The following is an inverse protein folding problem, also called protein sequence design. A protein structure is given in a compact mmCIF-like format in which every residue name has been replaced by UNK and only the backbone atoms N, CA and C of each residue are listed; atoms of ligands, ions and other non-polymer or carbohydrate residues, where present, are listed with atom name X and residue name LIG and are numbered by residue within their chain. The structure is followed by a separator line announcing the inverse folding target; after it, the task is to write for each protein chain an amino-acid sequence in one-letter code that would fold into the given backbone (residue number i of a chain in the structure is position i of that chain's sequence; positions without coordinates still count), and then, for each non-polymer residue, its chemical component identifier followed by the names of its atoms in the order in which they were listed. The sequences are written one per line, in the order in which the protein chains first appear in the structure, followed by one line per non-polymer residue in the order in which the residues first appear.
data_IF_240940558266
#
_entry.id   IF_240940558266
#
_cell.length_a   1.000
_cell.length_b   1.000
_cell.length_c   1.000
_cell.angle_alpha   90.00
_cell.angle_beta   90.00
_cell.angle_gamma   90.00
#
_symmetry.space_group_name_H-M   'P 1'
#
loop_
_entity.id
_entity.type
_entity.pdbx_description
1 polymer ?
#
# COMPACT_ATOMS: atom_id res chain seq x y z
N UNK A 1 -11.32 1.70 14.74
CA UNK A 1 -11.65 1.93 13.23
C UNK A 1 -9.95 1.01 12.96
N UNK A 2 -10.14 0.91 11.42
CA UNK A 2 -9.54 0.09 10.58
C UNK A 2 -8.67 0.94 9.17
N UNK A 3 -7.93 0.91 8.97
CA UNK A 3 -7.32 1.53 7.63
C UNK A 3 -7.04 0.09 6.27
N UNK A 4 -7.79 0.58 5.31
CA UNK A 4 -6.65 0.24 3.97
C UNK A 4 -6.29 1.17 2.73
N UNK A 5 -5.08 0.89 2.50
CA UNK A 5 -4.25 1.80 1.95
C UNK A 5 -3.78 1.09 0.52
N UNK A 6 -4.33 1.28 -0.42
CA UNK A 6 -4.02 0.87 -1.61
C UNK A 6 -3.09 1.16 -2.45
N UNK A 7 -1.99 1.35 -2.59
CA UNK A 7 -0.49 1.97 -3.66
C UNK A 7 -1.19 1.41 -5.00
N UNK A 8 -1.13 2.40 -5.79
CA UNK A 8 -1.48 2.33 -7.34
C UNK A 8 0.17 2.83 -8.06
N UNK A 9 1.48 2.23 -8.25
CA UNK A 9 2.28 2.48 -8.79
C UNK A 9 2.83 2.74 -10.35
N UNK A 10 1.76 3.69 -10.59
CA UNK A 10 2.39 4.02 -12.05
C UNK A 10 3.55 5.49 -11.64
N UNK A 11 4.40 5.39 -12.52
CA UNK A 11 5.19 6.46 -13.22
C UNK A 11 5.46 6.90 -14.63
N UNK A 12 5.25 7.98 -14.86
CA UNK A 12 6.50 8.29 -15.85
C UNK A 12 7.68 9.16 -15.37
N UNK A 13 8.75 8.02 -15.39
CA UNK A 13 10.44 8.11 -15.14
C UNK A 13 10.72 9.42 -16.05
N UNK A 14 11.21 10.32 -14.97
CA UNK A 14 11.98 11.40 -15.95
C UNK A 14 13.08 11.17 -15.44
N UNK A 15 14.47 10.49 -15.60
CA UNK A 15 15.50 10.91 -15.67
C UNK A 15 16.56 9.94 -16.01
N UNK A 16 17.59 10.04 -17.14
CA UNK A 16 18.51 9.50 -17.89
C UNK A 16 19.85 8.89 -17.28
N UNK A 17 20.19 7.89 -17.65
CA UNK A 17 21.75 7.79 -17.90
C UNK A 17 22.04 6.29 -19.03
N UNK A 18 22.41 6.21 -19.74
CA UNK A 18 23.07 5.00 -20.70
C UNK A 18 24.62 4.39 -20.22
N UNK A 19 24.68 3.34 -20.62
CA UNK A 19 25.08 2.86 -21.74
C UNK A 19 24.91 1.20 -21.83
N UNK A 20 25.17 0.94 -23.10
CA UNK A 20 26.00 -0.36 -23.57
C UNK A 20 25.53 -1.51 -24.66
N UNK A 21 25.65 -1.18 -25.40
CA UNK A 21 25.35 -2.61 -26.40
C UNK A 21 26.02 -3.36 -26.66
N UNK A 22 25.65 -5.17 -26.59
CA UNK A 22 26.32 -5.88 -27.48
C UNK A 22 25.68 -7.74 -27.54
N UNK A 23 25.07 -8.39 -29.02
CA UNK A 23 25.47 -10.05 -28.77
C UNK A 23 24.43 -10.44 -28.94
N UNK A 24 24.18 -10.71 -29.89
CA UNK A 24 22.83 -12.16 -30.00
C UNK A 24 23.02 -13.67 -30.35
N UNK A 25 22.39 -14.32 -30.14
CA UNK A 25 21.77 -15.55 -30.57
C UNK A 25 20.36 -16.22 -30.15
N UNK A 26 19.81 -16.90 -31.70
CA UNK A 26 18.41 -17.41 -31.68
C UNK A 26 17.57 -18.44 -31.14
N UNK A 27 16.82 -18.31 -30.47
CA UNK A 27 16.12 -19.59 -29.70
C UNK A 27 14.56 -19.35 -29.68
N UNK A 28 13.75 -20.31 -30.59
CA UNK A 28 12.24 -20.35 -30.60
C UNK A 28 11.19 -19.17 -30.55
N UNK A 29 10.49 -19.80 -31.77
CA UNK A 29 9.47 -18.50 -31.57
C UNK A 29 8.62 -19.16 -30.40
N UNK A 30 8.74 -18.26 -29.41
CA UNK A 30 7.30 -17.88 -28.28
C UNK A 30 6.51 -16.59 -29.26
N UNK A 31 5.10 -17.26 -28.94
CA UNK A 31 4.62 -15.37 -29.27
C UNK A 31 5.15 -14.20 -28.17
N UNK A 32 5.98 -13.72 -28.91
CA UNK A 32 6.18 -12.28 -28.39
C UNK A 32 5.94 -11.77 -27.78
N UNK A 33 5.60 -11.51 -26.22
CA UNK A 33 5.02 -10.66 -25.53
C UNK A 33 5.53 -9.26 -25.58
N UNK A 34 4.53 -8.51 -26.46
CA UNK A 34 5.09 -6.97 -27.04
C UNK A 34 5.89 -6.53 -26.24
N UNK A 35 7.66 -5.87 -26.36
CA UNK A 35 8.21 -5.45 -25.69
C UNK A 35 7.47 -4.02 -24.89
N UNK A 36 7.73 -3.75 -23.88
CA UNK A 36 6.78 -2.14 -22.85
C UNK A 36 7.81 -2.02 -23.47
N UNK A 37 7.26 -0.37 -23.93
CA UNK A 37 7.78 0.43 -25.13
C UNK A 37 8.47 1.31 -23.89
N UNK A 38 9.94 1.32 -24.05
CA UNK A 38 10.47 1.98 -22.93
C UNK A 38 10.66 3.42 -23.59
N UNK A 39 9.46 3.85 -23.87
CA UNK A 39 9.76 5.36 -24.48
C UNK A 39 10.90 6.52 -23.60
N UNK A 40 10.26 6.03 -22.59
CA UNK A 40 11.32 7.36 -21.36
C UNK A 40 13.23 7.43 -21.39
N UNK A 41 13.72 6.24 -22.48
CA UNK A 41 14.83 6.82 -22.97
C UNK A 41 14.93 7.53 -23.98
N UNK A 42 13.81 8.02 -24.72
CA UNK A 42 14.31 8.93 -25.36
C UNK A 42 14.35 10.63 -25.25
N UNK A 43 14.07 10.98 -23.69
CA UNK A 43 14.56 12.50 -23.11
C UNK A 43 13.33 13.01 -23.74
N UNK A 44 13.29 14.18 -24.79
CA UNK A 44 13.13 15.17 -25.07
C UNK A 44 11.83 14.24 -26.05
N UNK A 45 12.15 13.32 -26.88
CA UNK A 45 11.02 12.67 -27.82
C UNK A 45 10.13 11.68 -26.90
N UNK A 46 10.52 12.12 -25.65
CA UNK A 46 9.25 10.70 -25.19
C UNK A 46 8.06 11.03 -25.29
N UNK A 47 7.28 12.66 -24.98
CA UNK A 47 6.16 13.19 -25.14
C UNK A 47 5.33 12.62 -26.82
N UNK A 48 6.03 13.38 -27.42
CA UNK A 48 5.75 13.10 -29.03
C UNK A 48 5.16 11.23 -29.23
N UNK A 49 6.34 10.83 -28.34
CA UNK A 49 6.22 9.33 -28.98
C UNK A 49 5.41 8.43 -28.29
N UNK A 50 5.01 9.09 -26.91
CA UNK A 50 4.30 8.38 -25.84
C UNK A 50 3.09 9.04 -26.44
N UNK A 51 2.68 10.46 -27.14
CA UNK A 51 1.08 10.51 -28.09
C UNK A 51 0.77 9.35 -29.07
N UNK A 52 1.64 9.12 -29.49
CA UNK A 52 1.56 7.78 -30.77
C UNK A 52 1.65 6.35 -30.24
N UNK A 53 1.91 6.06 -29.04
CA UNK A 53 2.15 4.90 -28.53
C UNK A 53 0.74 4.47 -27.92
N UNK A 54 0.06 3.37 -28.56
CA UNK A 54 -1.24 2.24 -27.97
C UNK A 54 -1.19 2.04 -26.64
N UNK A 55 0.41 1.38 -26.05
CA UNK A 55 0.92 1.49 -24.82
C UNK A 55 0.19 2.49 -23.79
N UNK A 56 0.61 3.65 -24.04
CA UNK A 56 0.23 5.09 -23.43
C UNK A 56 -0.83 5.26 -23.02
N UNK A 57 -1.82 4.89 -24.52
CA UNK A 57 -3.23 5.23 -24.62
C UNK A 57 -3.80 4.41 -23.75
N UNK A 58 -3.44 2.97 -23.89
CA UNK A 58 -4.43 2.23 -23.07
C UNK A 58 -3.62 2.40 -21.36
N UNK A 59 -2.61 2.41 -21.07
CA UNK A 59 -2.12 3.05 -19.54
C UNK A 59 -2.92 4.02 -19.43
N UNK A 60 -3.32 4.96 -20.07
CA UNK A 60 -4.28 5.91 -19.33
C UNK A 60 -5.70 6.20 -19.62
N UNK A 61 -5.94 5.42 -19.93
CA UNK A 61 -7.42 4.53 -19.95
C UNK A 61 -7.64 3.57 -19.12
N UNK A 62 -7.10 2.65 -18.62
CA UNK A 62 -6.82 1.72 -17.62
C UNK A 62 -6.77 2.69 -16.31
N UNK A 63 -5.84 3.80 -15.94
CA UNK A 63 -5.98 4.85 -15.02
C UNK A 63 -6.69 5.26 -14.73
N UNK A 64 -7.67 5.96 -15.88
CA UNK A 64 -8.62 6.33 -15.88
C UNK A 64 -9.91 5.68 -15.13
N UNK A 65 -10.51 4.50 -15.54
CA UNK A 65 -10.55 3.23 -15.44
C UNK A 65 -11.22 3.03 -13.96
N UNK A 66 -9.92 2.94 -13.38
CA UNK A 66 -9.19 2.96 -11.84
C UNK A 66 -9.63 3.63 -11.37
N UNK A 67 -9.64 5.16 -11.54
CA UNK A 67 -9.80 5.92 -10.61
C UNK A 67 -11.33 6.25 -10.38
N UNK A 68 -12.28 5.90 -11.36
CA UNK A 68 -13.30 6.30 -11.74
C UNK A 68 -13.93 4.84 -11.08
N UNK A 69 -13.70 3.77 -10.94
CA UNK A 69 -13.79 2.59 -10.18
C UNK A 69 -13.80 2.49 -8.68
N UNK A 70 -12.46 3.17 -8.42
CA UNK A 70 -12.63 3.26 -7.18
C UNK A 70 -13.41 3.90 -6.27
N UNK A 71 -13.64 4.90 -7.12
CA UNK A 71 -14.53 5.90 -6.38
C UNK A 71 -16.34 5.37 -6.21
N UNK A 72 -16.33 5.18 -7.43
CA UNK A 72 -17.71 4.33 -7.51
C UNK A 72 -17.88 2.77 -6.51
N UNK A 73 -16.70 2.40 -6.38
CA UNK A 73 -16.81 1.54 -5.15
C UNK A 73 -17.17 1.71 -3.92
N UNK A 74 -16.22 2.88 -3.57
CA UNK A 74 -16.66 3.33 -1.97
C UNK A 74 -18.28 3.54 -1.67
N UNK A 75 -18.46 4.55 -2.90
CA UNK A 75 -19.89 5.11 -2.97
C UNK A 75 -21.16 3.99 -2.90
N UNK A 76 -21.20 2.94 -3.10
CA UNK A 76 -22.01 1.59 -3.51
C UNK A 76 -22.73 2.06 -2.15
N UNK A 77 -24.24 1.43 -2.28
CA UNK A 77 -25.25 1.83 -0.97
C UNK A 77 -24.73 0.93 0.18
N UNK A 78 -23.65 -0.09 0.18
CA UNK A 78 -23.74 -0.85 1.61
C UNK A 78 -22.34 -0.49 2.39
N UNK A 79 -21.73 0.17 1.44
CA UNK A 79 -20.43 0.94 2.09
C UNK A 79 -20.83 2.45 2.50
N UNK A 80 -21.42 3.07 1.61
CA UNK A 80 -21.67 4.83 1.50
C UNK A 80 -20.75 5.03 2.22
N UNK A 81 -19.08 4.96 1.79
CA UNK A 81 -18.69 5.74 2.46
C UNK A 81 -18.15 7.23 1.79
N UNK A 82 -17.83 8.19 2.88
CA UNK A 82 -17.49 9.37 2.25
C UNK A 82 -16.33 9.97 1.82
N UNK A 83 -15.86 10.58 0.74
CA UNK A 83 -14.82 11.05 -0.35
C UNK A 83 -14.44 12.59 0.85
N UNK A 84 -13.76 12.65 1.39
CA UNK A 84 -11.93 13.47 2.11
C UNK A 84 -11.78 14.47 1.20
N UNK A 85 -11.87 15.98 0.76
CA UNK A 85 -10.69 16.45 0.23
C UNK A 85 -10.08 16.79 1.52
N UNK A 86 -8.69 16.97 1.18
CA UNK A 86 -7.41 16.95 1.77
C UNK A 86 -6.42 17.60 1.72
N UNK A 87 -6.09 18.56 2.28
CA UNK A 87 -4.48 19.45 2.02
C UNK A 87 -3.60 18.06 0.96
N UNK A 88 -2.49 18.91 0.56
CA UNK A 88 -1.77 17.97 -0.09
C UNK A 88 -0.21 18.45 0.87
N UNK A 89 -0.39 19.32 2.03
CA UNK A 89 0.51 19.90 2.56
C UNK A 89 0.04 19.42 4.06
N UNK A 90 1.54 18.78 5.02
CA UNK A 90 1.12 18.68 6.29
C UNK A 90 1.91 19.13 7.14
N UNK A 91 1.62 19.33 7.88
CA UNK A 91 2.57 19.97 9.55
C UNK A 91 2.61 18.23 10.47
N UNK A 92 1.98 17.39 10.16
CA UNK A 92 2.33 16.52 10.71
C UNK A 92 2.83 15.08 9.55
N UNK A 93 3.84 13.81 10.28
CA UNK A 93 4.10 13.32 8.99
C UNK A 93 3.39 11.63 9.67
N UNK A 94 3.16 11.02 8.38
CA UNK A 94 2.21 10.09 8.95
C UNK A 94 2.60 8.72 9.30
N UNK A 95 4.39 8.98 8.57
CA UNK A 95 5.02 7.87 9.06
C UNK A 95 5.80 8.64 9.60
N UNK A 96 6.74 8.54 10.73
CA UNK A 96 7.60 9.23 11.36
C UNK A 96 8.79 8.73 11.36
N UNK A 97 9.80 9.37 11.29
CA UNK A 97 11.34 9.26 11.47
C UNK A 97 11.26 8.31 12.99
N UNK A 98 10.87 7.45 12.57
CA UNK A 98 11.13 6.03 14.43
C UNK A 98 10.96 4.86 13.80
N UNK A 99 11.30 4.20 15.35
CA UNK A 99 11.16 2.62 14.96
C UNK A 99 9.82 2.19 13.60
N UNK A 100 10.03 1.24 13.02
CA UNK A 100 9.05 0.60 12.55
C UNK A 100 8.46 1.50 11.54
N UNK A 101 9.43 3.06 11.22
CA UNK A 101 9.04 3.03 9.54
C UNK A 101 10.60 3.59 8.79
N UNK A 102 10.69 3.00 7.51
CA UNK A 102 11.46 3.69 6.41
C UNK A 102 11.32 4.80 5.81
N UNK A 103 10.26 5.35 5.46
CA UNK A 103 9.77 6.64 5.06
C UNK A 103 10.13 7.98 5.49
N UNK A 104 11.00 8.37 4.52
CA UNK A 104 11.15 9.97 4.58
C UNK A 104 10.09 11.19 4.26
N UNK A 105 9.92 12.10 5.17
CA UNK A 105 8.91 12.79 4.51
C UNK A 105 9.98 13.80 3.49
N UNK A 106 9.05 14.64 2.59
CA UNK A 106 9.97 15.46 1.29
C UNK A 106 9.13 17.04 2.21
N UNK A 107 9.98 17.43 2.70
CA UNK A 107 10.13 18.86 3.16
C UNK A 107 10.08 20.10 2.10
N UNK A 108 8.98 21.15 2.32
CA UNK A 108 9.41 22.10 1.52
C UNK A 108 9.39 23.09 2.16
N UNK A 109 9.32 24.74 1.47
CA UNK A 109 8.90 26.03 2.19
C UNK A 109 7.65 26.43 1.35
N UNK A 110 6.10 26.52 2.16
CA UNK A 110 5.38 27.36 1.35
C UNK A 110 5.33 28.64 2.22
N UNK A 111 5.46 29.63 1.46
CA UNK A 111 5.05 31.09 1.89
C UNK A 111 6.57 31.34 2.83
N UNK A 112 7.44 30.62 3.15
CA UNK A 112 8.24 30.95 3.98
C UNK A 112 8.57 30.13 5.39
N UNK A 113 7.19 29.23 5.03
CA UNK A 113 6.68 28.58 6.02
C UNK A 113 7.52 26.97 6.30
N UNK A 114 8.52 26.22 6.53
CA UNK A 114 8.28 25.04 6.20
C UNK A 114 7.42 23.96 6.62
N UNK A 115 7.39 23.21 5.65
CA UNK A 115 5.86 21.99 6.08
C UNK A 115 6.21 20.88 4.69
N UNK A 116 5.37 20.15 5.09
CA UNK A 116 5.97 18.28 3.70
C UNK A 116 4.44 18.55 3.32
N UNK A 117 5.50 17.75 2.44
CA UNK A 117 3.95 16.88 1.20
C UNK A 117 3.53 15.93 1.83
N UNK A 118 2.48 15.46 1.93
CA UNK A 118 1.97 14.39 2.84
C UNK A 118 2.43 13.15 1.79
N UNK A 119 2.56 12.27 2.87
CA UNK A 119 3.00 10.75 2.32
C UNK A 119 1.30 9.62 2.92
N UNK A 120 1.06 10.17 3.95
CA UNK A 120 -0.39 9.32 3.84
C UNK A 120 -1.07 10.33 4.33
N UNK A 121 -3.06 10.16 3.94
CA UNK A 121 -4.12 11.17 4.20
C UNK A 121 -4.40 10.71 5.70
N UNK A 122 -4.40 9.48 6.23
CA UNK A 122 -4.69 8.99 7.13
C UNK A 122 -4.99 9.27 8.02
N UNK A 123 -4.18 10.26 8.94
CA UNK A 123 -4.55 11.10 10.12
C UNK A 123 -6.23 11.84 10.00
N UNK A 124 -6.10 12.07 8.41
CA UNK A 124 -7.43 13.04 8.34
C UNK A 124 -8.65 12.27 8.00
N UNK A 125 -8.22 11.12 7.46
CA UNK A 125 -9.58 10.43 7.40
C UNK A 125 -9.92 9.95 8.96
N UNK A 126 -9.10 9.94 9.85
CA UNK A 126 -9.31 8.95 10.68
C UNK A 126 -10.02 10.46 11.90
N UNK A 127 -9.59 11.62 11.43
CA UNK A 127 -10.39 12.68 12.28
C UNK A 127 -11.34 13.03 11.41
N UNK A 128 -11.88 12.69 10.14
CA UNK A 128 -12.87 12.60 9.39
C UNK A 128 -13.73 12.02 9.90
N UNK A 129 -13.71 10.19 9.97
CA UNK A 129 -14.62 9.57 10.79
C UNK A 129 -15.58 9.99 11.90
N UNK A 130 -14.81 10.53 12.93
CA UNK A 130 -15.21 11.02 13.92
C UNK A 130 -16.28 12.33 14.11
N UNK A 131 -16.23 13.13 12.68
CA UNK A 131 -17.35 14.29 12.48
C UNK A 131 -18.88 13.77 12.86
N UNK A 132 -19.16 12.74 12.77
CA UNK A 132 -20.70 11.82 12.86
C UNK A 132 -20.63 10.39 12.39
N UNK A 133 -21.05 10.25 13.71
CA UNK A 133 -21.30 8.70 14.22
C UNK A 133 -21.89 7.65 13.27
N UNK A 134 -22.51 8.62 12.06
CA UNK A 134 -23.12 7.55 10.96
C UNK A 134 -22.13 7.38 10.19
N UNK A 135 -21.20 7.82 9.84
CA UNK A 135 -20.39 7.77 9.00
C UNK A 135 -19.54 6.21 8.93
N UNK A 136 -19.81 5.57 7.99
CA UNK A 136 -19.72 4.05 8.29
C UNK A 136 -18.02 4.09 7.57
N UNK A 137 -17.49 4.94 6.93
CA UNK A 137 -16.15 5.15 6.58
C UNK A 137 -16.02 6.16 5.67
N UNK A 138 -14.64 6.97 5.16
CA UNK A 138 -14.54 7.77 4.83
C UNK A 138 -13.07 7.51 3.99
N UNK A 139 -12.66 7.70 2.60
CA UNK A 139 -11.75 7.40 1.71
C UNK A 139 -11.48 8.61 1.01
N UNK A 140 -10.14 8.62 0.58
CA UNK A 140 -8.77 9.46 -0.39
C UNK A 140 -8.53 8.65 -1.47
N UNK A 141 -8.61 9.20 -2.77
CA UNK A 141 -8.12 9.06 -4.31
C UNK A 141 -7.37 10.04 -4.57
N UNK A 142 -6.20 10.27 -4.49
CA UNK A 142 -5.22 11.13 -4.77
C UNK A 142 -3.80 10.86 -4.34
N UNK A 143 -3.10 11.83 -4.46
CA UNK A 143 -1.21 11.80 -4.45
C UNK A 143 -0.97 11.61 -2.92
N UNK A 144 -0.14 10.85 -2.76
CA UNK A 144 0.78 10.94 -1.83
C UNK A 144 2.46 11.38 -2.36
N UNK A 145 3.25 11.47 -1.41
CA UNK A 145 4.57 11.61 -1.63
C UNK A 145 5.43 11.12 -0.70
N UNK A 146 6.93 10.59 -0.81
CA UNK A 146 8.03 9.99 -0.49
C UNK A 146 9.12 10.91 -0.84
N UNK A 147 9.95 10.91 0.12
CA UNK A 147 11.06 11.43 0.06
C UNK A 147 12.25 9.97 -0.12
N UNK A 148 12.10 8.92 0.20
CA UNK A 148 13.38 8.05 0.06
C UNK A 148 13.82 8.00 -1.65
N UNK A 149 15.02 7.15 -1.68
CA UNK A 149 15.38 7.07 -3.13
C UNK A 149 14.47 5.79 -3.60
N UNK A 150 13.87 6.54 -4.90
CA UNK A 150 13.12 5.61 -5.50
C UNK A 150 14.02 4.50 -5.87
N UNK A 151 13.14 3.10 -6.59
CA UNK A 151 13.79 1.72 -6.90
C UNK A 151 12.77 1.31 -8.10
N UNK A 152 13.10 -0.12 -8.25
CA UNK A 152 11.96 -0.55 -9.24
C UNK A 152 10.02 -0.73 -9.17
N UNK A 153 10.17 -0.23 -7.53
CA UNK A 153 9.09 -0.56 -7.18
C UNK A 153 8.22 0.77 -5.91
N UNK A 154 9.39 1.77 -5.87
CA UNK A 154 8.78 3.08 -4.75
C UNK A 154 9.03 3.93 -5.66
N UNK A 155 8.21 5.06 -5.61
CA UNK A 155 8.19 6.41 -6.28
C UNK A 155 7.69 7.24 -5.87
N UNK A 156 8.69 8.44 -5.70
CA UNK A 156 8.38 9.94 -4.72
C UNK A 156 7.18 10.47 -4.93
N UNK A 157 6.46 9.94 -5.80
CA UNK A 157 5.17 10.91 -5.72
C UNK A 157 3.97 9.24 -6.49
N UNK A 158 3.24 9.08 -5.81
CA UNK A 158 2.05 7.43 -6.32
C UNK A 158 0.49 8.37 -6.32
N UNK A 159 -0.18 7.72 -6.70
CA UNK A 159 -1.23 7.26 -6.74
C UNK A 159 -2.04 6.58 -5.21
N UNK A 160 -2.58 7.14 -4.24
CA UNK A 160 -2.78 6.67 -3.41
C UNK A 160 -4.20 6.70 -3.22
N UNK A 161 -5.20 5.14 -2.80
CA UNK A 161 -6.23 5.08 -2.12
C UNK A 161 -5.75 4.59 -1.25
N UNK A 162 -6.83 5.84 0.06
CA UNK A 162 -7.06 5.51 1.73
C UNK A 162 -8.12 5.09 1.98
N UNK A 163 -8.56 4.50 2.61
CA UNK A 163 -10.10 4.43 3.16
C UNK A 163 -9.88 4.15 5.11
N UNK A 164 -10.69 4.69 5.49
CA UNK A 164 -10.55 4.63 6.81
C UNK A 164 -12.11 4.02 7.54
N UNK A 165 -12.32 3.08 8.20
CA UNK A 165 -13.60 2.67 8.50
C UNK A 165 -14.05 2.43 10.25
N UNK A 166 -15.36 2.31 10.50
CA UNK A 166 -16.32 2.11 11.63
C UNK A 166 -16.10 0.17 11.55
N UNK A 167 -15.25 -0.43 12.49
CA UNK A 167 -15.23 -1.36 12.71
C UNK A 167 -13.55 -1.96 13.23
N UNK A 168 -13.27 -3.47 13.36
CA UNK A 168 -11.93 -4.24 13.58
C UNK A 168 -11.29 -4.40 12.17
N UNK A 169 -9.88 -5.10 12.49
CA UNK A 169 -8.87 -5.35 11.77
C UNK A 169 -9.74 -6.10 10.27
N UNK A 170 -10.49 -7.47 10.67
CA UNK A 170 -11.12 -8.43 9.93
C UNK A 170 -12.29 -7.68 8.74
N UNK A 171 -12.59 -6.53 9.45
CA UNK A 171 -13.60 -5.77 8.78
C UNK A 171 -12.86 -5.08 7.59
N UNK A 172 -11.38 -4.47 8.10
CA UNK A 172 -10.65 -3.95 6.51
C UNK A 172 -9.83 -4.98 5.59
N UNK A 173 -9.68 -5.85 6.47
CA UNK A 173 -9.25 -6.87 5.53
C UNK A 173 -10.34 -6.99 4.37
N UNK A 174 -11.55 -7.20 5.28
CA UNK A 174 -12.82 -7.93 3.87
C UNK A 174 -12.98 -6.37 3.20
N UNK A 175 -12.76 -5.10 3.71
CA UNK A 175 -12.74 -4.32 2.55
C UNK A 175 -11.86 -4.19 1.64
N UNK A 176 -10.78 -4.65 2.04
CA UNK A 176 -9.69 -4.71 1.32
C UNK A 176 -9.70 -5.51 -0.01
N UNK A 177 -10.40 -6.75 0.29
CA UNK A 177 -10.63 -8.12 -0.02
C UNK A 177 -11.30 -7.84 -1.24
N UNK A 178 -12.29 -7.22 -1.35
CA UNK A 178 -13.51 -6.53 -1.82
C UNK A 178 -12.93 -5.79 -2.99
N UNK A 179 -12.14 -4.56 -2.42
CA UNK A 179 -12.01 -3.79 -3.41
C UNK A 179 -10.66 -4.21 -4.25
N UNK A 180 -10.12 -5.06 -4.45
CA UNK A 180 -9.01 -5.62 -5.13
C UNK A 180 -9.30 -6.51 -5.98
N UNK A 181 -10.80 -7.14 -5.81
CA UNK A 181 -11.45 -8.44 -6.92
C UNK A 181 -12.45 -7.61 -7.47
N UNK A 182 -13.04 -6.17 -7.07
CA UNK A 182 -13.81 -5.29 -7.81
C UNK A 182 -12.93 -4.73 -8.56
N UNK A 183 -11.90 -4.03 -8.46
CA UNK A 183 -10.99 -3.82 -9.79
C UNK A 183 -10.21 -4.32 -10.26
N UNK A 184 -10.04 -5.84 -9.83
CA UNK A 184 -9.97 -6.17 -10.87
C UNK A 184 -10.88 -6.87 -12.27
N UNK A 185 -11.55 -6.72 -11.54
CA UNK A 185 -12.95 -7.65 -12.51
C UNK A 185 -13.54 -6.19 -12.68
N UNK A 186 -13.68 -4.91 -12.80
CA UNK A 186 -14.18 -3.83 -13.47
C UNK A 186 -12.73 -4.01 -14.78
N UNK A 187 -11.72 -3.48 -14.27
CA UNK A 187 -10.75 -3.65 -15.08
C UNK A 187 -10.24 -4.54 -16.27
N UNK A 188 -10.22 -6.12 -15.75
CA UNK A 188 -10.92 -7.20 -16.63
C UNK A 188 -12.53 -6.86 -17.53
N UNK A 189 -13.53 -6.71 -17.04
CA UNK A 189 -14.45 -6.35 -18.48
C UNK A 189 -14.03 -5.04 -19.10
N UNK A 190 -13.75 -4.08 -18.54
CA UNK A 190 -13.35 -3.03 -19.76
C UNK A 190 -12.70 -3.04 -20.29
N UNK A 191 -11.14 -3.63 -20.11
CA UNK A 191 -10.05 -3.84 -20.84
C UNK A 191 -8.70 -4.88 -21.13
N UNK A 192 -9.63 -6.26 -20.69
CA UNK A 192 -9.43 -7.54 -20.63
C UNK A 192 -8.90 -7.59 -22.52
N UNK A 193 -9.65 -7.15 -23.34
CA UNK A 193 -8.67 -7.59 -24.56
C UNK A 193 -7.63 -6.51 -25.06
N UNK A 194 -7.38 -5.27 -24.18
CA UNK A 194 -6.58 -4.55 -24.25
C UNK A 194 -5.14 -5.15 -23.88
N UNK A 195 -5.63 -5.09 -22.70
CA UNK A 195 -4.70 -6.16 -21.36
C UNK A 195 -4.05 -7.74 -22.29
N UNK A 196 -4.89 -8.44 -22.89
CA UNK A 196 -4.56 -9.35 -23.47
C UNK A 196 -3.45 -9.43 -24.51
N UNK A 197 -3.91 -8.07 -25.56
CA UNK A 197 -3.33 -7.49 -26.26
C UNK A 197 -1.60 -7.46 -26.46
N UNK A 198 -1.74 -6.74 -25.18
CA UNK A 198 -0.18 -6.12 -24.77
C UNK A 198 0.52 -7.07 -24.20
N UNK A 199 -0.24 -8.15 -23.22
CA UNK A 199 0.47 -9.34 -22.72
C UNK A 199 0.86 -10.59 -22.60
N UNK A 200 -0.12 -10.50 -23.68
CA UNK A 200 -0.32 -12.17 -24.16
C UNK A 200 -1.63 -12.98 -23.29
N UNK A 201 -1.81 -12.58 -22.74
CA UNK A 201 -2.79 -13.59 -21.10
C UNK A 201 -3.48 -12.13 -20.43
N UNK A 202 -4.79 -12.86 -19.69
CA UNK A 202 -5.07 -11.77 -18.58
C UNK A 202 -5.52 -13.11 -17.51
N UNK A 203 -4.58 -14.14 -17.42
CA UNK A 203 -4.89 -15.06 -17.15
C UNK A 203 -4.46 -15.01 -15.29
N UNK A 204 -3.63 -14.00 -15.12
CA UNK A 204 -3.12 -13.97 -13.62
C UNK A 204 -4.26 -13.17 -13.08
N UNK A 205 -5.61 -12.16 -13.91
CA UNK A 205 -6.69 -11.83 -13.11
C UNK A 205 -7.26 -12.60 -12.99
N UNK A 206 -7.62 -13.70 -13.98
CA UNK A 206 -8.66 -14.48 -13.38
C UNK A 206 -8.16 -15.55 -12.41
N UNK A 207 -7.21 -15.77 -12.09
CA UNK A 207 -6.51 -16.37 -11.33
C UNK A 207 -6.89 -15.91 -9.68
N UNK A 208 -6.52 -14.70 -10.09
CA UNK A 208 -6.98 -13.74 -8.59
C UNK A 208 -8.32 -13.95 -8.01
N UNK A 209 -9.13 -14.01 -8.84
CA UNK A 209 -10.23 -13.58 -8.70
C UNK A 209 -10.96 -15.31 -7.96
N UNK A 210 -10.25 -16.26 -8.82
CA UNK A 210 -10.68 -17.65 -8.54
C UNK A 210 -10.14 -18.24 -7.31
N UNK A 211 -8.51 -17.47 -6.45
CA UNK A 211 -8.36 -17.84 -5.63
C UNK A 211 -9.16 -16.94 -4.16
N UNK A 212 -9.44 -16.02 -4.64
CA UNK A 212 -10.36 -15.65 -3.56
C UNK A 212 -11.52 -16.03 -3.29
N UNK A 213 -12.31 -17.00 -4.65
CA UNK A 213 -13.67 -17.19 -4.32
C UNK A 213 -13.07 -19.13 -3.99
N UNK A 214 -11.99 -19.48 -4.01
CA UNK A 214 -11.87 -20.94 -3.36
C UNK A 214 -11.07 -21.10 -1.81
N UNK A 215 -11.25 -19.39 -1.79
CA UNK A 215 -11.20 -19.39 0.29
C UNK A 215 -12.28 -18.90 0.66
N UNK A 216 -13.15 -18.78 -0.20
CA UNK A 216 -14.38 -18.24 1.03
C UNK A 216 -15.04 -17.38 0.73
N UNK A 217 -14.32 -16.32 -0.45
CA UNK A 217 -14.43 -14.98 -0.31
C UNK A 217 -13.51 -13.83 0.86
N UNK A 218 -12.28 -14.66 0.95
CA UNK A 218 -10.94 -14.08 1.11
C UNK A 218 -9.38 -14.47 0.65
N UNK A 219 -8.66 -13.55 0.67
CA UNK A 219 -7.19 -14.68 0.40
C UNK A 219 -6.72 -15.31 1.67
N UNK A 220 -5.60 -16.06 0.88
CA UNK A 220 -5.44 -16.53 2.33
C UNK A 220 -4.35 -16.02 3.26
N UNK A 221 -4.25 -16.17 4.52
CA UNK A 221 -3.77 -15.56 5.68
C UNK A 221 -2.35 -16.48 6.06
N UNK A 222 -1.51 -15.49 6.64
CA UNK A 222 -0.43 -16.10 7.45
C UNK A 222 0.30 -14.91 8.49
N UNK A 223 0.64 -15.67 9.70
CA UNK A 223 1.51 -14.57 10.61
C UNK A 223 2.71 -14.76 10.20
N UNK A 224 3.62 -13.52 10.78
CA UNK A 224 4.99 -13.11 10.41
C UNK A 224 5.55 -14.31 11.07
N UNK A 225 5.50 -14.40 12.57
CA UNK A 225 5.84 -15.67 12.86
C UNK A 225 5.31 -17.15 12.07
N UNK A 226 4.54 -17.46 11.96
CA UNK A 226 4.41 -18.67 10.48
C UNK A 226 4.90 -18.84 9.62
N UNK A 227 5.36 -17.66 8.78
CA UNK A 227 6.04 -16.78 7.72
C UNK A 227 7.78 -17.60 7.64
N UNK A 228 8.26 -16.83 9.18
CA UNK A 228 9.75 -17.02 9.10
C UNK A 228 9.92 -18.59 9.68
N UNK A 229 8.94 -19.30 10.12
CA UNK A 229 9.03 -21.07 9.95
C UNK A 229 9.03 -21.50 8.45
N UNK A 230 8.54 -20.84 7.83
CA UNK A 230 9.04 -21.75 6.28
C UNK A 230 10.36 -22.32 5.63
N UNK A 231 10.23 -23.24 4.85
CA UNK A 231 11.12 -23.97 4.49
C UNK A 231 11.81 -22.83 3.57
N UNK A 232 11.05 -22.34 2.82
CA UNK A 232 11.68 -21.34 1.42
C UNK A 232 12.10 -20.02 1.88
N UNK A 233 11.33 -19.46 3.06
CA UNK A 233 11.95 -18.54 4.10
C UNK A 233 13.35 -18.84 4.99
N UNK A 234 13.47 -20.36 5.81
CA UNK A 234 14.31 -20.13 6.16
C UNK A 234 15.39 -21.15 5.32
N UNK A 235 15.41 -21.70 4.46
CA UNK A 235 16.46 -22.81 3.73
C UNK A 235 16.27 -21.99 2.35
N UNK A 236 15.97 -20.86 2.09
CA UNK A 236 15.93 -19.77 0.47
C UNK A 236 16.94 -19.21 0.46
N UNK A 237 17.43 -19.17 -1.00
CA UNK A 237 18.43 -18.75 -1.45
C UNK A 237 18.72 -16.90 -1.43
N UNK A 238 19.17 -16.69 -0.16
CA UNK A 238 19.55 -14.77 -0.04
C UNK A 238 19.14 -14.56 0.91
N UNK A 239 19.07 -13.11 1.52
CA UNK A 239 18.16 -12.61 2.16
C UNK A 239 16.53 -12.84 2.24
N UNK A 240 15.91 -13.53 2.84
CA UNK A 240 14.49 -13.74 2.96
C UNK A 240 13.62 -12.90 3.87
N UNK A 241 14.80 -11.99 4.79
CA UNK A 241 14.16 -11.66 5.95
C UNK A 241 14.81 -10.52 6.74
N UNK A 242 14.75 -9.76 7.60
CA UNK A 242 16.33 -9.11 8.26
C UNK A 242 15.34 -8.34 9.48
N UNK A 243 15.80 -7.97 10.38
CA UNK A 243 15.48 -7.20 11.47
C UNK A 243 15.09 -5.66 11.02
N UNK A 244 13.75 -5.02 11.95
CA UNK A 244 13.76 -3.92 10.94
C UNK A 244 14.64 -2.87 11.19
N UNK A 245 15.61 -3.01 12.85
CA UNK A 245 16.58 -2.36 12.43
C UNK A 245 17.74 -3.27 12.27
N UNK A 246 18.88 -3.16 11.45
CA UNK A 246 20.28 -4.30 11.96
C UNK A 246 20.48 -4.04 13.20
N UNK A 247 21.07 -5.11 13.48
CA UNK A 247 21.55 -5.32 14.75
C UNK A 247 20.49 -5.06 16.13
N UNK A 248 19.27 -4.68 15.68
CA UNK A 248 18.70 -4.30 17.18
C UNK A 248 17.38 -5.68 17.08
N UNK A 249 17.36 -7.13 17.91
CA UNK A 249 16.56 -7.67 16.97
C UNK A 249 15.18 -7.30 17.89
N UNK A 250 15.11 -6.91 18.88
CA UNK A 250 13.95 -6.51 19.83
C UNK A 250 12.94 -5.06 18.84
N UNK A 251 13.67 -4.49 18.03
CA UNK A 251 12.93 -3.37 17.14
C UNK A 251 12.05 -4.59 15.76
N UNK A 252 11.90 -5.69 16.13
CA UNK A 252 11.14 -6.67 15.50
C UNK A 252 11.93 -6.86 13.78
N UNK A 253 10.90 -7.78 13.35
CA UNK A 253 11.51 -8.54 12.11
C UNK A 253 10.43 -7.97 10.98
N UNK A 254 11.35 -8.26 9.37
CA UNK A 254 10.34 -7.86 8.31
C UNK A 254 10.84 -8.51 7.08
N UNK A 255 10.32 -9.15 6.14
CA UNK A 255 10.12 -10.17 4.97
C UNK A 255 11.22 -9.05 4.18
N UNK A 256 12.18 -9.53 3.40
CA UNK A 256 12.34 -9.06 1.90
C UNK A 256 11.99 -8.72 1.16
N UNK A 257 11.80 -8.11 -0.19
CA UNK A 257 11.23 -8.63 -1.45
C UNK A 257 10.76 -10.31 -1.97
N UNK A 258 12.27 -11.00 -1.69
CA UNK A 258 12.83 -12.34 -1.80
C UNK A 258 11.82 -13.04 -1.39
N UNK A 259 11.52 -13.05 0.49
CA UNK A 259 10.51 -13.68 1.01
C UNK A 259 8.92 -13.10 0.35
N UNK A 260 8.71 -11.63 0.16
CA UNK A 260 7.23 -11.56 -0.20
C UNK A 260 7.26 -12.37 -1.24
N UNK A 261 7.91 -12.47 -2.34
CA UNK A 261 7.92 -13.32 -3.54
C UNK A 261 7.66 -14.91 -3.29
N UNK A 262 8.23 -15.37 -2.36
CA UNK A 262 8.20 -17.00 -1.72
C UNK A 262 6.34 -17.10 -1.41
N UNK A 263 6.19 -16.32 -0.56
CA UNK A 263 5.13 -16.14 -0.17
C UNK A 263 3.64 -15.98 -1.16
N UNK A 264 4.09 -14.96 -1.90
CA UNK A 264 3.10 -14.88 -2.92
C UNK A 264 3.59 -15.86 -3.98
N UNK A 265 4.36 -16.97 -4.76
CA UNK A 265 4.27 -17.89 -4.72
C UNK A 265 3.95 -19.28 -4.01
N UNK A 266 3.66 -19.36 -2.95
CA UNK A 266 3.13 -20.64 -2.28
C UNK A 266 1.80 -20.22 -2.20
N UNK A 267 1.28 -19.35 -2.30
CA UNK A 267 -0.47 -19.10 -1.91
C UNK A 267 -1.14 -19.09 -3.43
N UNK A 268 -0.18 -18.98 -4.18
CA UNK A 268 -1.12 -18.99 -5.85
C UNK A 268 -1.33 -17.72 -6.06
N UNK A 269 -0.31 -16.25 -5.60
CA UNK A 269 -0.58 -15.24 -6.41
C UNK A 269 -0.98 -14.34 -5.28
N UNK A 270 -0.97 -14.52 -4.54
CA UNK A 270 -2.23 -13.33 -3.36
C UNK A 270 -2.10 -14.01 -1.96
N UNK A 271 -1.41 -13.13 -0.60
CA UNK A 271 -1.90 -13.88 0.77
C UNK A 271 -1.83 -12.37 1.73
N UNK A 272 -2.26 -12.14 2.90
CA UNK A 272 -2.02 -11.38 3.89
C UNK A 272 -0.78 -11.86 4.58
N UNK A 273 0.19 -10.81 4.74
CA UNK A 273 1.15 -11.44 6.00
C UNK A 273 0.26 -10.07 6.94
N UNK A 274 0.21 -11.06 8.00
CA UNK A 274 -0.70 -10.30 9.49
C UNK A 274 0.35 -10.45 10.77
N UNK A 275 -0.23 -9.51 11.84
CA UNK A 275 0.79 -10.13 13.32
C UNK A 275 2.33 -9.78 13.22
N UNK A 276 2.72 -7.95 12.84
CA UNK A 276 4.11 -8.19 12.58
C UNK A 276 4.43 -7.72 13.86
N UNK A 277 5.62 -7.52 13.91
CA UNK A 277 5.98 -7.14 15.41
C UNK A 277 6.13 -5.80 15.79
N UNK A 278 5.46 -5.00 16.55
CA UNK A 278 4.67 -3.76 17.21
C UNK A 278 5.39 -2.97 16.85
N UNK A 279 7.04 -2.86 17.13
CA UNK A 279 8.29 -1.83 17.04
C UNK A 279 9.30 -2.35 15.34
N UNK A 280 8.32 -3.15 14.53
CA UNK A 280 8.73 -3.15 13.41
C UNK A 280 7.58 -2.50 12.06
N UNK A 281 6.51 -1.60 12.73
CA UNK A 281 5.33 -1.13 12.00
C UNK A 281 5.14 0.25 12.95
N UNK A 282 4.63 1.28 12.17
CA UNK A 282 4.40 2.35 12.58
C UNK A 282 3.15 2.37 13.63
N UNK A 283 3.62 3.63 14.92
CA UNK A 283 2.82 3.91 16.21
C UNK A 283 1.72 3.46 16.11
N UNK A 284 1.07 3.78 15.08
CA UNK A 284 -0.45 4.33 15.41
C UNK A 284 -1.64 2.80 15.25
N UNK A 285 -0.16 1.47 14.72
CA UNK A 285 -1.06 -0.09 14.63
C UNK A 285 -1.68 -0.36 16.51
N UNK A 286 -2.47 -0.81 16.86
CA UNK A 286 -2.49 -1.43 17.52
C UNK A 286 -2.32 -2.47 17.94
N UNK A 287 -1.82 -2.69 19.37
CA UNK A 287 -1.60 -3.90 19.72
C UNK A 287 -2.48 -5.17 19.59
N UNK A 288 -1.94 -6.72 18.69
CA UNK A 288 -2.96 -7.83 18.65
C UNK A 288 -3.04 -8.24 19.99
N UNK A 289 -3.91 -8.80 20.14
CA UNK A 289 -4.55 -9.57 21.20
C UNK A 289 -3.91 -10.41 22.10
N UNK A 290 -3.33 -10.14 23.39
CA UNK A 290 -2.24 -10.42 24.39
C UNK A 290 -2.25 -9.80 25.11
N UNK A 291 -1.15 -10.40 26.44
CA UNK A 291 -0.39 -9.64 27.45
C UNK A 291 0.43 -9.26 27.22
N UNK A 292 1.71 -9.60 26.18
CA UNK A 292 2.60 -8.72 25.39
C UNK A 292 2.37 -8.18 24.59
N UNK A 293 2.34 -6.59 24.57
CA UNK A 293 2.75 -5.32 23.67
C UNK A 293 3.57 -5.29 22.73
N UNK A 294 3.44 -6.88 22.01
CA UNK A 294 4.88 -6.83 20.75
C UNK A 294 4.40 -7.64 19.70
N UNK A 295 3.32 -7.38 19.50
CA UNK A 295 2.59 -7.69 18.08
C UNK A 295 1.64 -6.55 17.27
N UNK A 296 1.35 -6.05 16.45
CA UNK A 296 0.79 -5.32 15.72
C UNK A 296 -1.02 -5.93 14.95
N UNK A 297 -2.09 -5.38 15.60
CA UNK A 297 -2.80 -6.05 14.82
C UNK A 297 -3.01 -5.35 13.33
N UNK A 298 -2.49 -5.70 12.52
CA UNK A 298 -1.95 -5.21 11.24
C UNK A 298 -1.79 -5.91 9.98
N UNK A 299 -1.44 -5.88 8.73
CA UNK A 299 -1.10 -6.89 7.78
C UNK A 299 -0.90 -6.28 6.56
N UNK A 300 -0.33 -7.07 5.44
CA UNK A 300 0.20 -6.16 4.27
C UNK A 300 -0.33 -7.26 3.54
N UNK A 301 -1.31 -6.70 2.73
CA UNK A 301 -1.72 -7.91 1.30
C UNK A 301 -0.26 -7.99 -0.09
N UNK A 302 0.36 -9.01 -0.17
CA UNK A 302 0.81 -9.44 -0.97
C UNK A 302 0.02 -10.11 -1.86
N UNK A 303 0.86 -8.99 -3.49
CA UNK A 303 0.23 -9.59 -4.50
C UNK A 303 1.26 -9.02 -5.85
N UNK A 304 1.54 -9.74 -6.33
CA UNK A 304 2.31 -9.04 -7.43
C UNK A 304 3.90 -9.24 -7.65
N UNK A 305 4.02 -7.48 -6.70
CA UNK A 305 5.59 -7.14 -7.13
C UNK A 305 5.86 -7.23 -5.41
N UNK A 306 5.30 -7.37 -4.50
CA UNK A 306 5.09 -7.74 -3.30
C UNK A 306 3.73 -6.71 -2.41
N UNK A 307 4.31 -5.64 -1.53
CA UNK A 307 2.67 -5.44 -0.91
C UNK A 307 1.93 -4.22 -1.90
N UNK A 308 0.86 -4.50 -1.72
CA UNK A 308 -0.33 -3.57 -2.60
C UNK A 308 -1.16 -3.31 -1.51
N UNK A 309 -1.15 -3.69 -0.22
CA UNK A 309 -2.29 -3.10 0.44
C UNK A 309 -1.68 -2.84 1.82
N UNK A 310 -1.31 -2.13 2.64
CA UNK A 310 -1.57 -1.81 4.07
C UNK A 310 -2.95 -1.91 4.88
N UNK A 311 -3.04 -2.61 6.26
CA UNK A 311 -4.42 -2.61 6.75
C UNK A 311 -4.22 -2.50 8.33
N UNK A 312 -4.48 -1.59 8.82
CA UNK A 312 -4.33 -2.31 10.53
C UNK A 312 -5.39 -1.13 11.24
N UNK A 313 -5.55 -2.00 12.36
CA UNK A 313 -6.18 -1.61 13.24
C UNK A 313 -5.73 0.24 13.97
N UNK A 314 -6.46 1.13 14.36
CA UNK A 314 -5.93 1.75 15.05
C UNK A 314 -6.05 1.40 16.54
N UNK A 315 -5.07 2.39 17.69
CA UNK A 315 -5.39 2.59 19.27
C UNK A 315 -6.87 3.25 19.67
N UNK A 316 -7.33 3.10 20.56
CA UNK A 316 -8.85 3.76 20.90
C UNK A 316 -8.90 4.16 21.82
N UNK A 317 -7.42 4.49 22.82
CA UNK A 317 -7.51 5.25 23.84
C UNK A 317 -5.93 6.37 23.94
N UNK A 318 -6.52 7.59 23.73
CA UNK A 318 -5.54 8.50 24.04
C UNK A 318 -4.03 7.81 24.70
N UNK A 319 -3.74 7.56 26.26
CA UNK A 319 -2.98 6.46 26.64
C UNK A 319 -2.34 5.56 25.96
N UNK A 320 -2.85 4.50 24.98
CA UNK A 320 -2.08 3.45 24.45
C UNK A 320 -1.48 4.08 23.11
N UNK A 321 -1.64 5.61 22.82
CA UNK A 321 -1.54 6.42 21.95
C UNK A 321 0.15 6.48 22.47
N UNK A 322 -0.29 7.28 23.36
CA UNK A 322 1.13 8.13 24.34
C UNK A 322 2.60 6.77 24.60
N UNK A 323 1.70 5.58 25.18
CA UNK A 323 2.65 4.45 25.06
C UNK A 323 3.19 3.99 24.22
N UNK A 324 2.53 3.96 22.92
CA UNK A 324 2.95 3.72 21.84
C UNK A 324 4.06 5.00 20.90
N UNK A 325 4.16 5.74 21.29
CA UNK A 325 4.96 6.95 20.47
C UNK A 325 6.23 7.16 21.57
N UNK A 326 5.98 6.81 22.91
CA UNK A 326 7.18 6.55 23.78
C UNK A 326 7.86 5.45 23.37
N UNK A 327 7.28 4.55 23.15
CA UNK A 327 8.33 2.83 22.59
C UNK A 327 8.95 2.94 21.50
N UNK A 328 8.67 3.83 20.39
CA UNK A 328 8.99 4.36 19.12
C UNK A 328 10.15 5.20 19.20
N UNK A 329 10.02 6.14 20.01
CA UNK A 329 11.19 7.38 20.36
C UNK A 329 10.45 8.41 19.42
N UNK A 330 9.34 9.01 19.54
CA UNK A 330 8.99 9.76 18.65
C UNK A 330 8.17 10.64 19.69
N UNK A 331 8.30 11.82 19.20
CA UNK A 331 7.77 13.09 20.12
C UNK A 331 6.25 13.12 20.31
N UNK A 332 5.34 13.00 21.29
CA UNK A 332 4.31 13.20 21.15
C UNK A 332 3.42 15.00 20.99
N UNK A 333 4.39 15.60 20.95
CA UNK A 333 4.56 17.31 20.54
C UNK A 333 3.74 17.08 18.61
N UNK A 334 4.43 16.71 18.46
CA UNK A 334 4.21 16.66 16.68
C UNK A 334 2.96 16.06 16.27
N UNK A 335 2.30 15.21 17.29
CA UNK A 335 1.35 14.26 17.63
C UNK A 335 0.02 14.51 18.31
N UNK A 336 0.24 16.00 18.49
CA UNK A 336 -0.71 16.49 19.75
C UNK A 336 -2.32 16.21 19.32
N UNK A 337 -2.77 16.49 17.71
CA UNK A 337 -4.37 16.52 17.24
C UNK A 337 -4.37 14.86 17.29
N UNK A 338 -3.55 14.02 17.36
CA UNK A 338 -3.60 12.61 17.14
C UNK A 338 -4.48 12.09 18.84
N UNK A 339 -3.98 12.81 19.45
CA UNK A 339 -4.24 12.75 21.16
C UNK A 339 -5.32 13.13 21.59
N UNK A 340 -5.57 14.25 20.87
CA UNK A 340 -6.81 14.94 20.91
C UNK A 340 -8.29 14.23 20.64
N UNK A 341 -8.02 13.59 19.20
CA UNK A 341 -8.59 12.80 18.44
C UNK A 341 -9.47 11.80 19.09
N UNK A 342 -8.67 10.73 20.31
CA UNK A 342 -8.90 10.00 20.87
C UNK A 342 -9.49 10.40 22.07
N UNK A 343 -8.95 11.36 22.61
CA UNK A 343 -9.91 11.88 23.95
C UNK A 343 -11.05 12.20 24.41
N UNK A 344 -11.60 13.27 22.69
CA UNK A 344 -12.78 13.28 22.79
C UNK A 344 -14.11 12.41 22.22
N UNK A 345 -13.63 10.86 22.01
CA UNK A 345 -14.32 10.01 21.24
C UNK A 345 -15.04 8.93 22.65
N UNK A 346 -15.01 9.53 23.96
CA UNK A 346 -15.45 8.61 25.03
C UNK A 346 -16.48 9.79 25.89
N UNK A 347 -16.50 11.09 25.74
CA UNK A 347 -17.89 12.00 26.00
C UNK A 347 -18.90 12.16 25.42
N UNK A 348 -19.70 10.96 24.81
CA UNK A 348 -21.19 11.16 24.64
C UNK A 348 -22.10 9.93 23.79
N UNK A 349 -22.64 8.78 24.97
CA UNK A 349 -23.10 7.92 24.86
C UNK A 349 -23.55 7.18 26.41
#
# INVERSE_FOLDING_TARGET
MAVAQVESNHALLLSGTSPGTRGSAPMQKYKQRQTIPRLWHLGDGFAASALQSSWYKSLFSIQSTFFHASTDFFRQPHLDYKYLLVPLTTGSISSPMGLGSDSQPVSIQLHGEDTYLADSQQFLLEYALRYDDKVRGTYYVGTSCRGEDHDSTHLNQFCHVECELRGGFEQGMTVANHYIVAMTQVLLEKHGDVIKAHLGSTKHMTDLIQLYMSHGNAFPTITLDEALTLPEIVHGEGVMWEYTVPGRPECGRGLKRKGEQALISRFGGAVWLVEMDHLGVPFYQAYADGASQNKALCGDLLLGLGEVVGCGNRHTTAEEVLVALEQHGVDAADYACMTIFVTFSFYQG
#
